data_IF_726045264996
#
_entry.id   IF_726045264996
#
_cell.length_a   1.000
_cell.length_b   1.000
_cell.length_c   1.000
_cell.angle_alpha   90.00
_cell.angle_beta   90.00
_cell.angle_gamma   90.00
#
_symmetry.space_group_name_H-M   'P 1'
#
loop_
_entity.id
_entity.type
_entity.pdbx_description
1 polymer ?
#
# COMPACT_ATOMS: atom_id res chain seq x y z
N UNK A 1 -13.29 2.47 3.07
CA UNK A 1 -11.77 2.78 3.27
C UNK A 1 -11.04 3.89 3.82
N UNK A 2 -11.00 3.27 4.95
CA UNK A 2 -10.22 4.50 6.29
C UNK A 2 -8.08 3.99 5.67
N UNK A 3 -7.54 5.06 6.14
CA UNK A 3 -6.03 4.75 5.53
C UNK A 3 -5.43 4.87 7.19
N UNK A 4 -4.98 4.49 7.60
CA UNK A 4 -4.18 4.50 8.93
C UNK A 4 -2.55 4.47 8.46
N UNK A 5 -1.97 5.61 8.39
CA UNK A 5 -0.63 5.50 8.14
C UNK A 5 0.22 5.92 9.54
N UNK A 6 1.46 5.27 10.09
CA UNK A 6 1.99 5.56 11.06
C UNK A 6 2.75 7.26 10.47
N UNK A 7 3.40 8.32 11.95
CA UNK A 7 3.62 9.18 11.63
C UNK A 7 5.07 9.82 10.39
N UNK A 8 5.96 8.32 10.44
CA UNK A 8 6.96 8.40 9.66
C UNK A 8 6.51 7.69 8.04
N UNK A 9 5.52 6.79 8.10
CA UNK A 9 5.06 6.71 6.50
C UNK A 9 4.49 7.72 5.97
N UNK A 10 3.74 8.36 7.03
CA UNK A 10 2.99 10.39 6.36
C UNK A 10 4.05 10.85 5.53
N UNK A 11 5.27 10.95 6.64
CA UNK A 11 6.41 11.91 5.72
C UNK A 11 7.41 11.53 5.19
N UNK A 12 7.30 9.86 4.68
CA UNK A 12 8.27 9.55 3.74
C UNK A 12 7.29 9.45 2.01
N UNK A 13 6.13 9.60 2.69
CA UNK A 13 4.80 9.25 1.54
C UNK A 13 4.79 11.25 1.11
N UNK A 14 5.13 11.68 2.09
CA UNK A 14 4.78 13.37 1.68
C UNK A 14 6.50 13.50 0.83
N UNK A 15 7.87 13.38 1.33
CA UNK A 15 9.09 13.17 0.79
C UNK A 15 8.79 12.56 -0.77
N UNK A 16 8.02 11.61 -0.69
CA UNK A 16 8.22 11.21 -2.78
C UNK A 16 7.15 11.57 -3.03
N UNK A 17 6.13 13.16 -2.87
CA UNK A 17 5.17 13.89 -3.76
C UNK A 17 3.91 13.47 -3.28
N UNK A 18 3.48 12.97 -2.07
CA UNK A 18 2.40 12.60 -1.30
C UNK A 18 1.75 11.66 -1.77
N UNK A 19 1.85 10.88 -2.99
CA UNK A 19 1.29 9.61 -3.36
C UNK A 19 1.51 8.74 -3.30
N UNK A 20 0.75 7.76 -2.76
CA UNK A 20 1.19 6.02 -2.38
C UNK A 20 0.31 5.24 -3.36
N UNK A 21 1.25 4.34 -4.00
CA UNK A 21 1.01 3.12 -5.12
C UNK A 21 0.32 2.24 -4.08
N UNK A 22 -0.08 1.38 -4.30
CA UNK A 22 -0.22 0.07 -3.46
C UNK A 22 -1.14 -1.14 -4.87
N UNK A 23 -0.20 -2.40 -4.52
CA UNK A 23 -0.52 -3.02 -5.32
C UNK A 23 -0.33 -4.53 -4.40
N UNK A 24 -0.85 -5.65 -5.62
CA UNK A 24 -0.51 -6.97 -4.89
C UNK A 24 0.20 -7.37 -5.74
N UNK A 25 1.23 -8.39 -4.78
CA UNK A 25 2.11 -9.11 -5.08
C UNK A 25 2.09 -10.70 -4.64
N UNK A 26 1.65 -11.65 -5.82
CA UNK A 26 1.59 -12.90 -5.34
C UNK A 26 2.95 -13.43 -5.09
N UNK A 27 2.58 -14.18 -3.94
CA UNK A 27 3.99 -14.96 -3.24
C UNK A 27 4.47 -16.04 -4.18
N UNK A 28 5.68 -16.47 -4.48
CA UNK A 28 5.98 -17.68 -5.52
C UNK A 28 5.94 -19.06 -4.82
N UNK A 29 5.55 -19.28 -3.41
CA UNK A 29 5.63 -20.43 -2.88
C UNK A 29 4.53 -20.88 -2.03
N UNK A 30 3.63 -21.97 -1.53
CA UNK A 30 3.05 -22.48 -0.41
C UNK A 30 2.07 -21.50 -0.40
N UNK A 31 0.99 -21.86 -0.72
CA UNK A 31 -0.49 -20.95 -0.44
C UNK A 31 -0.71 -19.44 -1.22
N UNK A 32 -1.96 -19.42 -1.82
CA UNK A 32 -2.24 -18.23 -2.64
C UNK A 32 -2.17 -16.79 -1.88
N UNK A 33 -1.22 -16.66 -1.06
CA UNK A 33 -1.17 -15.25 -0.02
C UNK A 33 -0.34 -14.50 -1.15
N UNK A 34 -1.46 -13.44 -1.09
CA UNK A 34 -1.20 -12.02 -2.22
C UNK A 34 -0.75 -11.30 -1.27
N UNK A 35 0.66 -10.54 -1.08
CA UNK A 35 1.24 -9.56 -0.02
C UNK A 35 0.78 -7.89 -0.78
N UNK A 36 0.82 -7.19 0.02
CA UNK A 36 0.10 -5.40 -0.64
C UNK A 36 1.89 -5.36 -0.64
N UNK A 37 2.35 -4.67 -1.37
CA UNK A 37 3.23 -3.60 -1.94
C UNK A 37 2.80 -2.48 -1.67
N UNK A 38 3.54 -1.44 -1.17
CA UNK A 38 3.53 0.17 -1.30
C UNK A 38 5.12 0.59 -1.53
N UNK A 39 4.37 2.09 -2.44
CA UNK A 39 5.68 2.75 -3.03
C UNK A 39 5.17 4.00 -2.88
N UNK A 40 6.03 5.06 -3.14
CA UNK A 40 5.83 6.64 -3.60
C UNK A 40 5.94 6.79 -4.52
N UNK A 41 6.52 5.78 -5.69
CA UNK A 41 6.85 5.91 -6.91
C UNK A 41 5.94 5.03 -7.69
N UNK A 42 4.90 5.01 -9.06
CA UNK A 42 4.56 4.36 -9.72
C UNK A 42 5.43 3.52 -10.63
N UNK A 43 4.65 1.99 -10.20
CA UNK A 43 5.27 0.90 -10.95
C UNK A 43 4.91 0.81 -12.30
N UNK A 44 5.68 0.46 -13.40
CA UNK A 44 4.57 0.20 -14.83
C UNK A 44 3.66 -0.59 -14.47
N UNK A 45 2.44 -0.13 -14.00
CA UNK A 45 1.08 -0.80 -14.37
C UNK A 45 -0.34 0.11 -13.93
N UNK A 46 -1.31 0.20 -14.40
CA UNK A 46 -2.36 1.11 -14.24
C UNK A 46 -2.59 1.07 -12.58
N UNK A 47 -3.25 2.23 -12.44
CA UNK A 47 -3.65 2.60 -10.82
C UNK A 47 -4.85 3.47 -10.99
N UNK A 48 -5.91 3.30 -10.08
CA UNK A 48 -6.52 4.25 -9.73
C UNK A 48 -6.98 5.04 -9.05
N UNK A 49 -7.07 6.24 -8.49
CA UNK A 49 -7.00 7.35 -7.25
C UNK A 49 -8.14 6.63 -6.49
N UNK A 50 -8.55 6.23 -5.05
CA UNK A 50 -9.05 5.95 -4.30
C UNK A 50 -9.16 6.91 -3.18
N UNK A 51 -10.63 7.82 -3.20
CA UNK A 51 -10.86 8.50 -1.69
C UNK A 51 -10.35 8.29 -0.63
N UNK A 52 -9.14 8.64 -0.05
CA UNK A 52 -8.94 8.48 1.37
C UNK A 52 -8.45 9.99 1.96
N UNK A 53 -8.84 9.82 2.92
CA UNK A 53 -8.68 11.55 3.76
C UNK A 53 -7.24 11.97 3.98
N UNK A 54 -6.52 10.97 4.28
CA UNK A 54 -5.04 11.88 4.76
C UNK A 54 -3.95 11.83 3.53
N UNK A 55 -4.35 10.68 2.80
CA UNK A 55 -2.55 10.74 1.93
C UNK A 55 -3.40 10.67 0.58
N UNK A 56 -3.08 10.48 -0.71
CA UNK A 56 -3.77 10.18 -2.11
C UNK A 56 -3.24 8.97 -2.10
N UNK A 57 -4.13 8.02 -2.37
CA UNK A 57 -3.84 6.39 -2.94
C UNK A 57 -4.04 6.24 -3.81
N UNK A 58 -3.21 5.27 -4.74
CA UNK A 58 -3.28 4.86 -5.87
C UNK A 58 -3.44 3.55 -5.48
N UNK A 59 -4.75 3.00 -6.18
CA UNK A 59 -4.62 1.14 -6.03
C UNK A 59 -4.22 0.78 -7.30
N UNK A 60 -3.75 -0.39 -8.05
CA UNK A 60 -3.47 -0.67 -8.70
C UNK A 60 -5.15 -1.51 -9.29
N UNK A 61 -5.30 -1.31 -10.62
CA UNK A 61 -6.45 -1.38 -11.34
C UNK A 61 -7.20 -2.74 -11.27
N UNK A 62 -6.37 -3.68 -11.16
CA UNK A 62 -6.79 -5.23 -11.14
C UNK A 62 -7.27 -5.53 -9.71
N UNK A 63 -7.10 -4.30 -8.34
CA UNK A 63 -7.89 -4.48 -6.98
C UNK A 63 -9.73 -4.17 -7.13
N UNK A 64 -10.38 -5.03 -7.19
CA UNK A 64 -11.86 -4.96 -7.69
C UNK A 64 -12.29 -4.87 -6.12
N UNK A 65 -12.32 -5.64 -4.79
CA UNK A 65 -12.38 -4.80 -3.16
C UNK A 65 -11.47 -3.85 -3.09
N UNK A 66 -11.88 -2.88 -2.41
CA UNK A 66 -11.52 -1.98 -1.04
C UNK A 66 -11.43 -2.86 0.41
N UNK A 67 -10.32 -2.31 1.14
CA UNK A 67 -10.43 -2.84 2.66
C UNK A 67 -10.97 -1.97 3.50
N UNK A 68 -11.81 -2.42 4.25
CA UNK A 68 -12.18 -1.27 5.10
C UNK A 68 -11.59 -0.31 5.89
N UNK A 69 -9.86 -0.91 5.86
CA UNK A 69 -8.72 -0.23 6.63
C UNK A 69 -7.57 -0.55 5.80
N UNK A 70 -6.44 0.27 5.45
CA UNK A 70 -5.20 0.14 4.98
C UNK A 70 -4.70 0.92 5.94
N UNK A 71 -3.40 0.05 6.33
CA UNK A 71 -2.54 -0.29 7.45
C UNK A 71 -1.46 0.48 6.74
N UNK A 72 -0.60 1.99 6.62
CA UNK A 72 0.49 1.74 6.50
C UNK A 72 1.42 2.24 6.96
N UNK A 73 3.21 1.31 6.99
CA UNK A 73 3.92 1.27 8.28
C UNK A 73 5.17 1.97 7.53
N UNK A 74 6.09 2.09 7.90
CA UNK A 74 8.02 1.95 7.40
C UNK A 74 8.24 0.95 7.92
N UNK A 75 9.14 0.06 7.31
CA UNK A 75 9.65 -1.18 7.23
C UNK A 75 11.58 -0.74 7.09
N UNK A 76 12.38 -1.45 7.52
CA UNK A 76 13.99 -1.77 7.05
C UNK A 76 14.80 -0.52 7.69
N UNK A 77 15.71 -0.76 8.54
CA UNK A 77 16.42 0.20 9.04
C UNK A 77 17.16 1.00 8.32
N UNK A 78 17.44 0.29 7.24
CA UNK A 78 19.10 1.11 6.08
C UNK A 78 18.39 2.00 5.02
N UNK A 79 17.45 1.24 4.39
CA UNK A 79 16.36 1.00 3.18
C UNK A 79 14.77 1.12 3.66
N UNK A 80 14.78 2.87 4.18
CA UNK A 80 13.18 2.39 4.91
C UNK A 80 12.39 2.29 3.54
N UNK A 81 11.41 1.59 3.57
CA UNK A 81 10.13 1.31 2.41
C UNK A 81 9.30 1.05 3.50
N UNK A 82 8.12 1.32 2.81
CA UNK A 82 6.38 1.46 2.69
C UNK A 82 6.04 0.03 2.65
N UNK A 83 4.97 -0.46 3.72
CA UNK A 83 4.35 -1.83 4.01
C UNK A 83 2.95 -1.40 3.83
N UNK A 84 1.96 -2.52 3.00
CA UNK A 84 0.81 -1.97 3.44
C UNK A 84 0.16 -2.98 3.69
N UNK A 85 -1.31 -2.95 4.87
CA UNK A 85 -1.88 -4.49 5.05
C UNK A 85 -3.24 -3.88 4.90
N UNK A 86 -4.34 -4.89 5.09
CA UNK A 86 -5.48 -4.68 4.63
C UNK A 86 -6.12 -5.18 6.11
N UNK A 87 -7.04 -4.44 6.48
CA UNK A 87 -7.52 -4.68 7.77
C UNK A 87 -6.63 -5.54 9.13
N UNK A 88 -5.49 -5.29 8.95
CA UNK A 88 -4.54 -5.58 9.81
C UNK A 88 -4.04 -7.30 9.68
N UNK A 89 -4.09 -7.55 8.00
CA UNK A 89 -3.66 -8.33 8.15
C UNK A 89 -3.07 -8.32 6.14
N UNK A 90 -2.06 -9.74 5.99
CA UNK A 90 -1.34 -9.96 4.67
C UNK A 90 -2.77 -10.40 3.61
N UNK A 91 -3.18 -9.66 2.30
CA UNK A 91 -4.28 -9.91 1.80
C UNK A 91 -4.02 -11.39 1.28
N UNK A 92 -5.16 -12.88 2.16
CA UNK A 92 -5.23 -13.44 1.42
C UNK A 92 -6.37 -13.80 0.29
N UNK A 93 -6.09 -14.06 -0.69
CA UNK A 93 -7.30 -14.46 -1.46
C UNK A 93 -7.25 -15.77 -1.73
#
# INVERSE_FOLDING_TARGET
MQVRASPEARELVREGGGRLFVWTRKGRCCGAVTFLQASTEAPEREFRRVAAAEIEVYLAAGIRRLPDELLVEVRGRRHKHLEAYWDGCAYVV
#
